data_IF_635708607190
#
_entry.id   IF_635708607190
#
_cell.length_a   1.000
_cell.length_b   1.000
_cell.length_c   1.000
_cell.angle_alpha   90.00
_cell.angle_beta   90.00
_cell.angle_gamma   90.00
#
_symmetry.space_group_name_H-M   'P 1'
#
loop_
_entity.id
_entity.type
_entity.pdbx_description
1 polymer ?
#
# COMPACT_ATOMS: atom_id res chain seq x y z
N UNK A 1 -12.14 3.56 -22.10
CA UNK A 1 -11.18 3.25 -21.43
C UNK A 1 -10.17 3.79 -20.42
N UNK A 2 -9.25 4.81 -21.40
CA UNK A 2 -8.12 5.90 -21.37
C UNK A 2 -8.61 7.10 -19.83
N UNK A 3 -9.32 7.69 -20.19
CA UNK A 3 -10.29 8.77 -19.37
C UNK A 3 -10.52 8.10 -18.11
N UNK A 4 -11.24 7.31 -18.25
CA UNK A 4 -11.44 6.18 -16.43
C UNK A 4 -10.50 5.98 -16.07
N UNK A 5 -9.25 5.20 -16.68
CA UNK A 5 -7.74 5.54 -15.81
C UNK A 5 -7.17 6.52 -15.33
N UNK A 6 -7.17 7.46 -16.39
CA UNK A 6 -7.12 8.61 -15.39
C UNK A 6 -7.77 9.04 -14.25
N UNK A 7 -9.06 9.15 -14.60
CA UNK A 7 -9.51 9.88 -13.22
C UNK A 7 -9.54 8.32 -12.11
N UNK A 8 -9.79 7.40 -11.86
CA UNK A 8 -8.93 6.26 -11.33
C UNK A 8 -7.50 6.32 -10.57
N UNK A 9 -6.80 7.01 -11.81
CA UNK A 9 -4.74 7.29 -10.83
C UNK A 9 -5.51 8.12 -9.83
N UNK A 10 -6.09 9.31 -10.09
CA UNK A 10 -5.97 11.06 -9.42
C UNK A 10 -6.70 10.59 -8.20
N UNK A 11 -8.20 9.78 -8.50
CA UNK A 11 -8.29 9.22 -7.23
C UNK A 11 -8.02 7.78 -6.44
N UNK A 12 -6.88 7.26 -7.07
CA UNK A 12 -6.19 5.85 -6.43
C UNK A 12 -4.74 7.12 -5.68
N UNK A 13 -4.34 7.21 -6.26
CA UNK A 13 -3.47 8.44 -6.00
C UNK A 13 -4.04 9.49 -4.80
N UNK A 14 -4.89 9.97 -4.30
CA UNK A 14 -5.59 10.65 -3.15
C UNK A 14 -5.45 10.09 -2.65
N UNK A 15 -5.89 8.85 -2.45
CA UNK A 15 -5.99 7.66 -1.33
C UNK A 15 -4.99 6.71 -1.06
N UNK A 16 -3.99 7.17 -1.67
CA UNK A 16 -2.23 6.53 -1.37
C UNK A 16 -2.18 7.94 -0.42
N UNK A 17 -2.10 8.89 -1.11
CA UNK A 17 -1.68 10.28 -0.54
C UNK A 17 -1.95 10.28 0.87
N UNK A 18 -3.66 10.35 1.47
CA UNK A 18 -3.92 10.42 2.29
C UNK A 18 -3.73 8.84 3.24
N UNK A 19 -4.01 7.98 2.92
CA UNK A 19 -3.84 6.99 4.06
C UNK A 19 -2.73 6.29 4.26
N UNK A 20 -2.03 6.62 2.88
CA UNK A 20 -0.09 6.35 3.10
C UNK A 20 -0.27 4.82 2.47
N UNK A 21 -1.25 3.96 1.90
CA UNK A 21 -1.24 2.77 1.50
C UNK A 21 -0.48 2.25 -0.05
N UNK A 22 0.02 3.46 -0.27
CA UNK A 22 0.48 2.80 -1.87
C UNK A 22 -0.85 3.19 -2.86
N UNK A 23 -1.58 2.76 -2.49
CA UNK A 23 -3.05 2.80 -3.82
C UNK A 23 -3.13 1.12 -4.29
N UNK A 24 -2.45 0.42 -4.37
CA UNK A 24 -2.67 -0.63 -4.83
C UNK A 24 -3.82 -1.44 -3.85
N UNK A 25 -4.17 -1.32 -2.77
CA UNK A 25 -5.55 -1.76 -2.14
C UNK A 25 -6.70 -1.61 -2.70
N UNK A 26 -6.74 -0.70 -3.38
CA UNK A 26 -8.25 0.07 -3.95
C UNK A 26 -7.92 -0.25 -5.19
N UNK A 27 -7.06 0.04 -6.05
CA UNK A 27 -6.33 -0.25 -7.29
C UNK A 27 -6.75 -1.43 -8.16
N UNK A 28 -6.40 -2.37 -7.31
CA UNK A 28 -6.82 -3.72 -7.75
C UNK A 28 -7.83 -4.37 -8.08
N UNK A 29 -9.12 -4.18 -6.81
CA UNK A 29 -10.14 -4.45 -7.11
C UNK A 29 -10.78 -3.91 -8.13
N UNK A 30 -10.57 -2.50 -8.38
CA UNK A 30 -11.11 -1.42 -9.28
C UNK A 30 -10.73 -2.04 -10.52
N UNK A 31 -9.24 -2.02 -10.79
CA UNK A 31 -8.82 -2.60 -12.33
C UNK A 31 -9.84 -4.23 -12.06
N UNK A 32 -10.16 -4.81 -11.83
CA UNK A 32 -10.72 -6.09 -11.67
C UNK A 32 -12.09 -6.05 -12.41
N UNK A 33 -12.50 -5.01 -11.50
CA UNK A 33 -14.29 -4.17 -11.88
C UNK A 33 -13.86 -3.97 -12.96
N UNK A 34 -12.80 -3.39 -13.63
CA UNK A 34 -12.94 -2.62 -15.04
C UNK A 34 -12.71 -3.65 -16.20
N UNK A 35 -12.01 -5.12 -15.60
CA UNK A 35 -12.40 -6.16 -16.77
C UNK A 35 -11.21 -6.71 -16.85
N UNK A 36 -10.09 -6.15 -15.98
CA UNK A 36 -9.04 -6.65 -15.71
C UNK A 36 -8.19 -7.86 -15.22
N UNK A 37 -8.14 -8.90 -15.58
CA UNK A 37 -7.30 -9.77 -14.90
C UNK A 37 -6.16 -9.58 -13.73
N UNK A 38 -6.48 -10.18 -12.69
CA UNK A 38 -5.89 -10.46 -11.62
C UNK A 38 -4.18 -9.81 -11.64
N UNK A 39 -3.53 -10.58 -12.41
CA UNK A 39 -2.00 -10.42 -12.64
C UNK A 39 -1.53 -9.37 -13.37
N UNK A 40 -2.47 -9.28 -14.38
CA UNK A 40 -2.14 -7.58 -14.93
C UNK A 40 -2.85 -6.62 -13.74
N UNK A 41 -3.96 -6.48 -12.97
CA UNK A 41 -4.19 -5.45 -12.37
C UNK A 41 -2.94 -5.22 -11.35
N UNK A 42 -2.68 -6.60 -10.91
CA UNK A 42 -1.42 -6.46 -9.65
C UNK A 42 -0.09 -5.86 -10.20
N UNK A 43 -0.31 -6.11 -11.62
CA UNK A 43 1.29 -5.68 -12.09
C UNK A 43 1.04 -3.80 -12.21
N UNK A 44 0.08 -3.64 -12.83
CA UNK A 44 -0.11 -1.93 -12.65
C UNK A 44 -0.53 -1.36 -11.63
N UNK A 45 -0.90 -1.71 -10.44
CA UNK A 45 -1.05 -1.74 -9.23
C UNK A 45 0.74 -1.66 -8.56
N UNK A 46 1.34 -2.41 -8.87
CA UNK A 46 2.58 -1.91 -8.26
C UNK A 46 3.57 -0.77 -9.00
N UNK A 47 3.05 -0.55 -10.51
CA UNK A 47 3.88 0.31 -11.05
C UNK A 47 3.47 1.73 -10.67
N UNK A 48 1.99 1.66 -10.25
CA UNK A 48 1.21 2.80 -9.83
C UNK A 48 1.73 2.99 -8.59
N UNK A 49 2.23 2.21 -7.96
CA UNK A 49 2.67 2.16 -6.04
C UNK A 49 4.62 3.00 -6.04
N UNK A 50 4.97 2.40 -7.29
CA UNK A 50 6.34 2.78 -7.38
C UNK A 50 6.42 4.39 -7.29
N UNK A 51 5.77 5.20 -8.64
CA UNK A 51 5.43 6.42 -8.53
C UNK A 51 4.71 7.43 -7.42
N UNK A 52 3.18 6.96 -6.63
CA UNK A 52 2.88 7.31 -5.28
C UNK A 52 3.57 7.59 -4.38
N UNK A 53 4.53 6.35 -4.20
CA UNK A 53 5.39 6.02 -3.06
C UNK A 53 6.54 6.97 -3.03
N UNK A 54 7.00 7.34 -4.14
CA UNK A 54 8.52 7.92 -4.56
C UNK A 54 8.31 9.23 -4.10
N UNK A 55 7.12 9.56 -4.38
CA UNK A 55 6.85 11.21 -4.49
C UNK A 55 5.90 11.48 -3.05
N UNK A 56 5.44 10.78 -2.85
CA UNK A 56 4.55 10.80 -1.15
C UNK A 56 5.56 10.38 -0.31
N UNK A 57 6.63 9.98 -0.03
CA UNK A 57 7.70 9.68 0.08
C UNK A 57 8.37 10.80 0.33
N UNK A 58 9.11 11.54 -0.60
CA UNK A 58 9.44 13.01 -0.86
C UNK A 58 8.90 14.15 -0.27
N UNK A 59 7.57 14.35 -0.52
CA UNK A 59 6.64 15.28 0.13
C UNK A 59 6.66 15.19 1.66
N UNK A 60 6.28 13.96 2.60
CA UNK A 60 6.36 13.30 3.42
C UNK A 60 7.67 13.56 4.58
N UNK A 61 9.02 13.55 3.61
CA UNK A 61 10.29 14.07 3.77
C UNK A 61 10.27 15.24 3.96
N UNK A 62 10.12 16.27 3.25
CA UNK A 62 10.17 17.73 3.12
C UNK A 62 8.91 18.52 4.38
N UNK A 63 7.88 17.58 5.13
CA UNK A 63 7.32 17.78 5.76
C UNK A 63 8.08 17.52 7.47
N UNK A 64 9.08 16.82 7.68
CA UNK A 64 9.65 16.18 8.66
C UNK A 64 8.87 14.89 9.28
N UNK A 65 7.53 14.56 8.37
CA UNK A 65 6.69 12.96 8.64
C UNK A 65 7.64 12.11 9.01
N UNK A 66 9.12 11.77 8.17
CA UNK A 66 9.64 10.64 7.69
C UNK A 66 10.73 10.18 8.74
N UNK A 67 11.04 9.33 9.46
CA UNK A 67 11.60 8.41 10.15
C UNK A 67 12.52 7.57 9.10
N UNK A 68 13.59 7.83 8.85
CA UNK A 68 14.63 7.47 8.23
C UNK A 68 15.18 6.13 8.42
N UNK A 69 15.49 6.22 10.38
CA UNK A 69 16.20 5.44 10.39
C UNK A 69 15.52 4.15 10.36
N UNK A 70 14.55 3.95 11.05
CA UNK A 70 13.54 2.49 11.14
C UNK A 70 13.49 2.30 9.91
N UNK A 71 12.76 3.43 9.42
CA UNK A 71 12.24 3.00 7.70
C UNK A 71 12.85 2.00 7.12
N UNK A 72 14.25 2.77 6.93
CA UNK A 72 15.60 1.91 6.35
C UNK A 72 15.60 0.74 6.48
N UNK A 73 15.41 -0.21 7.58
CA UNK A 73 16.00 -1.49 8.35
C UNK A 73 14.50 -2.30 7.69
N UNK A 74 12.97 -1.30 8.14
CA UNK A 74 11.81 -2.03 7.49
C UNK A 74 11.70 -2.34 5.90
N UNK A 75 12.26 -0.97 5.28
CA UNK A 75 12.17 -0.82 3.60
C UNK A 75 13.10 -2.05 3.03
N UNK A 76 14.71 -2.13 3.66
CA UNK A 76 15.45 -3.20 3.22
C UNK A 76 15.40 -4.23 2.74
N UNK A 77 14.52 -4.89 4.22
CA UNK A 77 13.32 -6.14 3.98
C UNK A 77 12.55 -6.17 3.11
N UNK A 78 11.66 -4.91 2.92
CA UNK A 78 10.31 -4.97 2.06
C UNK A 78 11.88 -5.04 0.24
N UNK A 79 12.40 -4.50 0.27
CA UNK A 79 12.86 -4.82 -1.02
C UNK A 79 12.97 -6.08 -1.35
N UNK A 80 13.87 -6.54 -0.01
CA UNK A 80 14.31 -8.54 -0.22
C UNK A 80 12.79 -9.23 -0.36
N UNK A 81 11.42 -8.61 0.43
CA UNK A 81 10.85 -9.72 0.26
C UNK A 81 9.70 -9.01 -0.84
N UNK A 82 9.92 -7.74 -1.56
CA UNK A 82 9.20 -7.79 -2.50
C UNK A 82 9.74 -8.06 -4.07
N UNK A 83 10.75 -8.29 -3.95
CA UNK A 83 11.59 -9.10 -5.09
C UNK A 83 11.05 -10.39 -5.16
N UNK A 84 10.67 -11.33 -3.54
CA UNK A 84 10.53 -12.80 -4.08
C UNK A 84 8.75 -12.52 -3.90
N UNK A 85 8.21 -11.71 -3.57
CA UNK A 85 6.51 -11.90 -4.00
C UNK A 85 6.44 -11.52 -5.48
N UNK A 86 6.79 -10.54 -6.06
CA UNK A 86 7.07 -10.20 -7.57
C UNK A 86 7.20 -11.94 -8.41
N UNK A 87 8.25 -12.72 -7.97
CA UNK A 87 8.32 -13.98 -8.42
C UNK A 87 6.98 -14.99 -8.23
N UNK A 88 6.82 -14.94 -7.22
CA UNK A 88 5.76 -15.42 -6.48
C UNK A 88 4.21 -15.60 -7.33
N UNK A 89 4.25 -14.32 -7.51
CA UNK A 89 2.97 -14.01 -7.92
C UNK A 89 2.35 -14.97 -9.59
N UNK A 90 3.52 -14.90 -9.95
CA UNK A 90 3.67 -15.71 -11.31
C UNK A 90 2.92 -17.26 -11.37
N UNK A 91 3.30 -17.80 -10.26
CA UNK A 91 2.94 -18.82 -10.28
C UNK A 91 1.61 -19.29 -8.69
N UNK A 92 1.13 -18.53 -8.40
CA UNK A 92 -0.05 -18.60 -7.67
C UNK A 92 -1.36 -18.46 -8.39
N UNK A 93 -2.08 -19.49 -8.16
CA UNK A 93 -3.43 -19.66 -9.05
C UNK A 93 -3.78 -18.30 -8.85
N UNK A 94 -4.86 -17.80 -9.30
CA UNK A 94 -5.83 -16.66 -9.36
C UNK A 94 -6.92 -16.68 -8.03
N UNK A 95 -7.38 -17.95 -7.97
CA UNK A 95 -8.16 -17.97 -6.64
C UNK A 95 -7.63 -17.82 -5.29
N UNK A 96 -6.21 -18.28 -5.04
CA UNK A 96 -5.33 -18.10 -4.15
C UNK A 96 -5.02 -16.84 -3.93
N UNK A 97 -4.52 -16.50 -5.06
CA UNK A 97 -4.39 -14.73 -4.71
C UNK A 97 -5.12 -13.98 -4.26
N UNK A 98 -6.99 -13.85 -4.67
CA UNK A 98 -7.91 -13.70 -4.17
C UNK A 98 -8.03 -13.97 -2.90
N UNK A 99 -8.16 -14.91 -2.43
CA UNK A 99 -8.42 -15.83 -1.14
C UNK A 99 -7.90 -14.90 -0.09
N UNK A 100 -5.98 -15.03 -0.64
CA UNK A 100 -5.05 -14.17 0.58
C UNK A 100 -5.42 -13.04 0.25
N UNK A 101 -5.53 -11.66 -0.38
CA UNK A 101 -6.04 -10.48 -0.45
C UNK A 101 -7.27 -9.99 0.51
N UNK A 102 -8.85 -10.95 0.22
CA UNK A 102 -9.93 -10.80 1.27
C UNK A 102 -9.14 -11.20 2.34
N UNK A 103 -8.62 -12.28 2.97
CA UNK A 103 -7.77 -12.94 4.00
C UNK A 103 -7.24 -11.34 4.86
N UNK A 104 -6.26 -11.48 4.30
CA UNK A 104 -5.57 -9.88 4.50
C UNK A 104 -5.74 -8.46 4.69
N UNK A 105 -6.99 -8.45 3.86
CA UNK A 105 -7.91 -7.24 4.26
C UNK A 105 -8.72 -7.42 5.47
N UNK A 106 -9.11 -8.57 5.91
CA UNK A 106 -10.45 -8.26 6.76
C UNK A 106 -8.88 -8.58 8.53
N UNK A 107 -7.94 -9.48 8.08
CA UNK A 107 -6.66 -9.37 9.38
C UNK A 107 -6.41 -7.91 9.33
N UNK A 108 -6.19 -7.15 8.37
CA UNK A 108 -5.48 -5.63 8.63
C UNK A 108 -7.17 -4.64 9.27
N UNK A 109 -8.20 -5.11 8.69
CA UNK A 109 -9.08 -4.00 8.93
C UNK A 109 -9.47 -4.41 10.93
N UNK A 110 -9.34 -5.89 11.18
CA UNK A 110 -9.88 -6.59 12.31
C UNK A 110 -8.78 -5.35 13.24
N UNK A 111 -7.24 -5.77 13.00
CA UNK A 111 -6.33 -5.26 13.42
C UNK A 111 -6.63 -3.70 13.90
N UNK A 112 -6.87 -2.78 13.17
CA UNK A 112 -7.37 -1.77 13.03
C UNK A 112 -8.19 -1.38 13.79
N UNK A 113 -9.48 -1.60 13.74
CA UNK A 113 -11.15 -1.51 14.61
C UNK A 113 -10.52 -1.54 16.29
N UNK A 114 -9.43 -2.70 16.85
CA UNK A 114 -9.09 -2.83 17.95
C UNK A 114 -7.69 -2.53 18.08
N UNK A 115 -7.17 -1.44 17.26
CA UNK A 115 -5.80 -0.66 17.80
C UNK A 115 -6.48 0.69 18.79
N UNK A 116 -5.97 1.05 19.60
CA UNK A 116 -5.85 2.56 19.92
C UNK A 116 -5.65 3.51 19.63
N UNK A 117 -6.38 4.42 19.50
CA UNK A 117 -5.42 5.83 18.87
C UNK A 117 -4.32 6.52 20.22
N UNK A 118 -3.29 6.31 19.45
CA UNK A 118 -2.39 7.19 20.45
C UNK A 118 -2.15 8.64 19.85
N UNK A 119 -2.15 9.26 20.85
CA UNK A 119 -2.00 10.67 20.64
C UNK A 119 -0.34 10.75 20.33
N UNK A 120 -0.06 12.33 20.00
CA UNK A 120 0.55 12.16 19.30
C UNK A 120 2.63 12.13 20.10
N UNK A 121 1.77 12.29 21.94
CA UNK A 121 2.79 12.21 22.44
C UNK A 121 3.39 10.95 23.03
N UNK A 122 2.38 9.78 22.80
CA UNK A 122 2.77 8.29 23.40
C UNK A 122 4.23 8.06 22.71
N UNK A 123 5.28 7.67 23.75
CA UNK A 123 6.49 6.71 23.93
C UNK A 123 6.31 5.53 23.11
N UNK A 124 6.58 5.76 21.43
CA UNK A 124 6.93 5.12 20.31
C UNK A 124 8.06 3.71 21.00
N UNK A 125 7.39 2.51 20.60
CA UNK A 125 8.44 1.48 20.96
C UNK A 125 9.29 1.01 19.97
N UNK A 126 10.51 0.97 19.89
CA UNK A 126 11.90 0.97 19.05
C UNK A 126 11.79 -0.80 19.13
N UNK A 127 11.65 -1.44 18.01
CA UNK A 127 12.27 -2.66 17.75
C UNK A 127 13.69 -2.91 17.52
N UNK A 128 14.33 -4.07 17.94
CA UNK A 128 15.48 -4.36 17.42
C UNK A 128 15.85 -4.24 15.71
N UNK A 129 16.66 -3.63 15.31
CA UNK A 129 16.74 -3.89 13.35
C UNK A 129 16.51 -5.03 12.88
N UNK A 130 17.28 -6.29 13.40
CA UNK A 130 16.64 -7.92 13.02
C UNK A 130 15.14 -7.50 12.73
N UNK A 131 14.50 -7.44 14.09
CA UNK A 131 12.81 -7.40 13.57
C UNK A 131 12.24 -7.04 12.47
N UNK A 132 12.91 -5.69 12.99
CA UNK A 132 11.97 -4.59 11.71
C UNK A 132 12.29 -5.06 10.54
N UNK A 133 13.61 -5.87 9.80
CA UNK A 133 13.76 -6.50 8.91
C UNK A 133 12.81 -6.97 8.10
N UNK A 134 12.77 -8.42 9.68
CA UNK A 134 12.22 -9.37 8.96
C UNK A 134 10.79 -9.10 9.14
N UNK A 135 10.20 -8.10 9.68
CA UNK A 135 8.73 -7.75 9.53
C UNK A 135 8.58 -6.91 8.04
N UNK A 136 9.39 -6.05 7.45
CA UNK A 136 9.60 -5.75 6.34
C UNK A 136 9.82 -6.72 5.21
N UNK A 137 10.64 -7.76 5.16
CA UNK A 137 10.72 -9.11 4.67
C UNK A 137 9.35 -9.66 4.33
N UNK A 138 8.66 -10.30 5.39
CA UNK A 138 7.34 -10.84 5.45
C UNK A 138 5.76 -9.90 4.44
N UNK A 139 6.37 -8.63 5.39
CA UNK A 139 5.20 -7.74 4.75
C UNK A 139 5.31 -7.72 2.68
N UNK A 140 6.61 -7.40 2.92
CA UNK A 140 6.85 -7.39 1.54
C UNK A 140 6.63 -8.20 0.30
N UNK A 141 6.59 -9.93 1.04
CA UNK A 141 6.71 -10.89 0.15
C UNK A 141 4.86 -10.81 -0.12
N UNK A 142 4.19 -10.56 1.08
CA UNK A 142 2.89 -10.90 1.23
C UNK A 142 1.89 -9.76 0.20
N UNK A 143 2.84 -8.82 0.31
CA UNK A 143 2.66 -7.04 -0.15
C UNK A 143 2.41 -6.96 -1.66
N UNK A 144 3.35 -7.86 -2.28
CA UNK A 144 4.17 -7.34 -3.74
C UNK A 144 3.02 -8.75 -4.10
N UNK A 145 3.00 -9.82 -3.91
CA UNK A 145 2.63 -11.06 -3.93
C UNK A 145 1.01 -10.96 -4.61
N UNK A 146 0.38 -9.77 -4.10
CA UNK A 146 -1.30 -9.68 -3.85
C UNK A 146 -1.34 -7.91 -4.97
N UNK A 147 0.22 -7.18 -4.75
CA UNK A 147 -0.10 -6.08 -5.34
C UNK A 147 -0.63 -5.31 -4.68
N UNK A 148 -0.69 -5.20 -3.74
CA UNK A 148 -1.78 -4.13 -2.55
C UNK A 148 -0.38 -3.17 -1.78
N UNK A 149 0.49 -3.27 -1.69
CA UNK A 149 1.44 -1.98 -1.25
C UNK A 149 1.77 -2.09 0.69
N UNK A 150 2.46 -3.31 0.76
CA UNK A 150 2.57 -3.50 2.49
C UNK A 150 2.14 -2.82 3.58
N UNK A 151 2.40 -1.54 3.06
CA UNK A 151 1.51 -0.43 3.97
C UNK A 151 0.61 -0.96 5.18
N UNK A 152 -0.41 -1.41 4.37
CA UNK A 152 -1.74 -2.19 4.73
C UNK A 152 -1.58 -3.28 5.79
N UNK A 153 -0.35 -3.78 5.63
CA UNK A 153 -0.18 -4.57 7.16
C UNK A 153 0.54 -3.74 8.02
N UNK A 154 1.66 -3.28 7.63
CA UNK A 154 2.69 -2.25 8.57
C UNK A 154 1.74 -1.29 9.11
N UNK A 155 1.33 0.08 8.83
CA UNK A 155 0.30 0.69 9.46
C UNK A 155 -0.45 0.32 10.30
N UNK A 156 -1.34 -0.91 10.41
CA UNK A 156 -1.76 -1.64 11.97
C UNK A 156 -0.63 -2.27 12.77
N UNK A 157 0.54 -2.58 12.36
CA UNK A 157 1.32 -3.56 13.43
C UNK A 157 2.13 -2.03 14.27
N UNK A 158 2.62 -0.42 13.42
CA UNK A 158 2.81 0.47 13.68
C UNK A 158 2.24 0.80 14.72
N UNK A 159 0.48 1.11 14.15
CA UNK A 159 -0.28 1.71 15.34
C UNK A 159 -0.12 0.76 16.43
N UNK A 160 -0.71 -0.54 16.51
CA UNK A 160 -1.46 -1.27 17.38
C UNK A 160 0.02 -2.14 18.26
N UNK A 161 0.67 -2.35 17.90
CA UNK A 161 2.07 -2.63 18.48
C UNK A 161 2.92 -1.81 19.17
N UNK A 162 3.69 -1.23 17.88
CA UNK A 162 4.69 -0.11 18.04
C UNK A 162 4.54 1.32 18.51
N UNK A 163 2.68 1.60 19.27
CA UNK A 163 2.47 2.57 19.17
C UNK A 163 2.71 3.95 18.56
N UNK A 164 2.88 3.94 16.99
CA UNK A 164 3.18 4.73 15.85
C UNK A 164 2.25 5.69 16.03
N UNK A 165 2.07 7.27 16.44
CA UNK A 165 1.23 8.04 15.98
C UNK A 165 0.31 8.16 13.98
N UNK A 166 -1.00 7.50 14.07
CA UNK A 166 -0.83 7.21 12.95
C UNK A 166 -0.79 7.84 11.86
N UNK A 167 -0.57 9.20 11.57
CA UNK A 167 0.26 9.86 10.57
C UNK A 167 1.60 9.71 10.17
N UNK A 168 2.29 9.39 11.46
CA UNK A 168 3.39 8.72 11.20
C UNK A 168 3.71 7.36 10.51
N UNK A 169 2.77 6.70 11.29
CA UNK A 169 2.87 5.21 11.16
C UNK A 169 2.56 5.05 9.00
N UNK A 170 1.29 6.10 8.74
CA UNK A 170 1.26 6.32 7.38
C UNK A 170 2.61 6.38 6.65
N UNK A 171 3.06 7.43 6.98
CA UNK A 171 4.68 8.19 6.15
C UNK A 171 5.20 7.10 6.24
N UNK A 172 5.67 6.55 7.25
CA UNK A 172 6.72 4.86 7.32
C UNK A 172 6.08 4.05 6.17
N UNK A 173 4.77 3.55 6.42
CA UNK A 173 4.13 2.65 5.44
C UNK A 173 4.36 3.10 4.07
N UNK A 174 3.93 4.29 3.89
CA UNK A 174 4.42 4.87 2.46
C UNK A 174 5.71 4.69 1.84
N UNK A 175 7.00 5.22 2.69
CA UNK A 175 8.28 4.84 2.75
C UNK A 175 8.84 3.33 2.19
N UNK A 176 8.36 2.41 3.28
CA UNK A 176 8.08 1.12 2.88
C UNK A 176 8.05 0.71 1.73
N UNK A 177 6.72 1.06 1.27
CA UNK A 177 6.04 0.80 -0.50
C UNK A 177 7.25 1.12 -0.95
N UNK A 178 8.11 2.24 -1.08
CA UNK A 178 9.21 2.38 -2.04
C UNK A 178 9.77 1.29 -2.60
N UNK A 179 10.35 0.80 -1.38
CA UNK A 179 11.41 -0.34 -1.50
C UNK A 179 10.48 -1.45 -2.03
N UNK A 180 9.59 -1.99 -1.63
CA UNK A 180 8.44 -3.19 -1.65
C UNK A 180 8.80 -3.18 -3.03
N UNK A 181 7.73 -1.60 -3.61
CA UNK A 181 7.35 -1.96 -5.17
C UNK A 181 8.15 -1.72 -6.29
N UNK A 182 9.68 -1.03 -5.87
CA UNK A 182 10.78 -1.17 -7.03
C UNK A 182 11.08 -2.30 -7.35
N UNK A 183 10.89 -3.17 -6.10
CA UNK A 183 12.03 -4.67 -6.20
C UNK A 183 11.12 -5.29 -6.61
N UNK A 184 9.46 -5.28 -6.56
CA UNK A 184 8.57 -5.64 -6.72
C UNK A 184 8.11 -5.72 -8.76
N UNK A 185 8.75 -4.35 -9.08
CA UNK A 185 8.52 -3.79 -10.53
C UNK A 185 9.80 -4.61 -10.53
N UNK A 186 10.72 -4.13 -10.40
CA UNK A 186 11.90 -5.09 -11.19
C UNK A 186 11.75 -6.39 -11.25
N UNK A 187 11.39 -6.99 -10.08
CA UNK A 187 10.81 -8.63 -10.23
C UNK A 187 9.95 -9.00 -11.66
N UNK A 188 8.83 -8.62 -11.86
CA UNK A 188 7.95 -8.42 -12.58
C UNK A 188 8.33 -8.13 -13.82
N UNK A 189 9.27 -7.08 -14.34
CA UNK A 189 9.82 -6.61 -15.12
C UNK A 189 10.94 -7.85 -15.79
N UNK A 190 11.50 -8.49 -15.23
CA UNK A 190 12.46 -10.14 -15.24
C UNK A 190 11.24 -10.84 -15.94
N UNK A 191 10.37 -11.16 -15.98
CA UNK A 191 9.12 -12.17 -16.12
C UNK A 191 8.50 -11.26 -17.46
N UNK A 192 9.10 -10.24 -17.67
CA UNK A 192 7.79 -9.52 -18.83
C UNK A 192 6.28 -9.62 -18.75
N UNK A 193 5.80 -9.54 -17.20
CA UNK A 193 3.99 -9.90 -17.32
C UNK A 193 4.04 -8.53 -16.34
N UNK A 194 4.19 -6.93 -17.21
CA UNK A 194 3.67 -5.61 -17.03
C UNK A 194 3.09 -5.29 -18.39
N UNK A 195 1.51 -4.97 -18.17
CA UNK A 195 1.08 -3.72 -18.73
C UNK A 195 1.68 -2.89 -19.05
N UNK A 196 2.79 -2.14 -19.41
CA UNK A 196 3.35 -0.60 -19.75
C UNK A 196 2.52 0.66 -19.52
N UNK A 197 1.32 0.92 -20.52
CA UNK A 197 0.57 1.82 -21.26
C UNK A 197 0.02 1.96 -20.09
N UNK A 198 -1.19 0.89 -19.92
CA UNK A 198 -2.18 1.52 -18.67
C UNK A 198 -1.35 1.33 -17.29
N UNK A 199 -0.72 0.72 -16.87
CA UNK A 199 0.16 1.30 -15.70
C UNK A 199 0.78 2.47 -15.61
N UNK A 200 1.52 3.27 -17.09
CA UNK A 200 2.00 4.71 -17.00
C UNK A 200 1.01 5.07 -16.86
N UNK A 201 0.06 4.74 -17.30
CA UNK A 201 -1.17 5.98 -17.30
C UNK A 201 -1.82 6.50 -16.05
N UNK A 202 -1.97 5.10 -15.11
CA UNK A 202 -2.58 4.96 -13.95
C UNK A 202 -1.36 6.07 -13.36
N UNK A 203 0.06 5.93 -13.11
CA UNK A 203 1.19 6.08 -12.30
C UNK A 203 0.69 7.23 -12.58
N UNK A 204 1.43 7.64 -13.55
CA UNK A 204 1.30 9.40 -13.53
C UNK A 204 0.45 10.33 -13.40
N UNK A 205 -0.95 9.84 -13.88
CA UNK A 205 -2.12 10.52 -13.53
C UNK A 205 -2.52 10.77 -11.96
N UNK A 206 -2.07 9.31 -10.95
CA UNK A 206 -2.05 9.34 -9.55
C UNK A 206 -0.85 10.26 -8.92
N UNK A 207 0.08 10.88 -9.33
CA UNK A 207 0.68 11.95 -8.97
C UNK A 207 0.37 13.35 -8.43
N UNK A 208 -0.65 13.54 -9.26
CA UNK A 208 -1.66 14.47 -8.70
C UNK A 208 -2.54 14.58 -7.74
N UNK A 209 -2.95 13.46 -7.60
CA UNK A 209 -3.59 12.47 -6.48
C UNK A 209 -3.26 13.11 -4.78
N UNK A 210 -1.96 12.21 -5.24
CA UNK A 210 -1.16 12.18 -4.11
C UNK A 210 -0.61 13.41 -3.28
N UNK A 211 -0.64 14.56 -4.21
CA UNK A 211 -0.36 15.87 -3.67
C UNK A 211 -1.46 16.04 -2.73
N UNK A 212 -2.53 15.95 -3.51
CA UNK A 212 -4.15 16.31 -2.88
C UNK A 212 -4.58 15.67 -1.23
N UNK A 213 -4.14 14.40 -1.27
CA UNK A 213 -4.70 13.07 -0.38
C UNK A 213 -2.87 13.62 0.95
N UNK A 214 -1.92 13.92 0.68
CA UNK A 214 -0.84 14.15 1.71
C UNK A 214 -1.58 15.79 2.07
N UNK A 215 -2.25 16.96 1.28
CA UNK A 215 -2.66 17.83 2.49
C UNK A 215 -4.01 17.64 2.71
N UNK A 216 -4.66 16.41 2.65
CA UNK A 216 -6.04 16.13 3.44
C UNK A 216 -5.65 15.73 4.48
N UNK A 217 -4.79 14.63 4.24
CA UNK A 217 -3.77 13.90 5.60
C UNK A 217 -3.31 15.02 6.95
N UNK A 218 -3.20 16.33 6.17
CA UNK A 218 -2.45 17.00 7.29
C UNK A 218 -3.91 18.20 8.15
N UNK A 219 -4.65 18.15 7.35
CA UNK A 219 -6.15 19.08 7.70
C UNK A 219 -6.68 18.39 8.20
N UNK A 220 -7.28 16.93 8.22
CA UNK A 220 -8.17 16.17 8.70
C UNK A 220 -7.58 15.65 10.05
N UNK A 221 -7.83 15.58 11.42
CA UNK A 221 -7.62 15.13 12.58
C UNK A 221 -7.47 13.30 12.71
N UNK A 222 -6.84 12.98 13.43
CA UNK A 222 -5.96 11.52 13.48
C UNK A 222 -7.47 10.72 13.79
N UNK A 223 -8.45 10.98 14.66
CA UNK A 223 -9.82 10.20 14.85
C UNK A 223 -10.19 10.26 13.09
N UNK A 224 -10.72 11.55 12.37
CA UNK A 224 -11.48 11.35 11.44
C UNK A 224 -10.47 10.60 10.31
N UNK A 225 -9.04 10.69 10.47
CA UNK A 225 -8.72 9.43 9.30
C UNK A 225 -8.32 8.38 9.87
N UNK A 226 -8.08 7.53 10.86
CA UNK A 226 -8.55 6.55 11.49
C UNK A 226 -9.80 5.44 10.99
N UNK A 227 -11.10 6.15 11.16
CA UNK A 227 -12.56 6.24 10.67
C UNK A 227 -12.57 6.54 9.17
N UNK A 228 -11.61 6.82 8.56
CA UNK A 228 -11.97 6.68 6.91
C UNK A 228 -11.27 5.64 6.53
N UNK A 229 -10.24 5.52 6.96
CA UNK A 229 -9.29 4.10 6.66
C UNK A 229 -10.09 3.13 7.33
N UNK A 230 -11.07 3.09 8.53
CA UNK A 230 -11.74 1.99 8.59
C UNK A 230 -12.51 1.40 7.18
N UNK A 231 -13.33 2.67 6.99
CA UNK A 231 -14.21 2.47 5.85
C UNK A 231 -13.49 2.58 4.50
N UNK A 232 -12.42 2.73 4.14
CA UNK A 232 -11.91 2.17 3.52
C UNK A 232 -11.73 0.74 3.30
N UNK A 233 -11.21 -0.13 4.12
CA UNK A 233 -11.20 -1.68 4.31
C UNK A 233 -12.32 -2.38 4.16
N UNK A 234 -13.64 -1.52 4.27
CA UNK A 234 -14.52 -2.10 4.62
C UNK A 234 -15.06 -2.35 2.69
N UNK A 235 -15.10 -0.65 2.31
CA UNK A 235 -15.39 -0.67 1.01
C UNK A 235 -14.20 -1.98 -0.13
N UNK A 236 -13.01 -1.89 -0.04
CA UNK A 236 -12.55 -2.60 -0.03
C UNK A 236 -12.79 -4.26 -0.56
N UNK A 237 -13.59 -4.65 0.61
CA UNK A 237 -13.52 -6.39 1.12
C UNK A 237 -14.76 -6.75 0.58
N UNK A 238 -15.63 -5.44 0.39
CA UNK A 238 -17.32 -5.47 -0.53
C UNK A 238 -16.76 -5.63 -2.26
N UNK A 239 -16.17 -4.32 -2.38
CA UNK A 239 -15.84 -4.79 -3.73
C UNK A 239 -15.03 -5.80 -4.03
N UNK A 240 -14.18 -6.64 -3.65
CA UNK A 240 -13.88 -7.85 -3.77
C UNK A 240 -14.65 -9.25 -3.84
N UNK A 241 -15.63 -8.99 -2.54
CA UNK A 241 -16.65 -9.93 -2.71
C UNK A 241 -17.62 -9.80 -3.82
N UNK A 242 -17.78 -8.65 -4.09
CA UNK A 242 -18.74 -8.40 -5.41
C UNK A 242 -18.04 -9.13 -6.75
N UNK A 243 -16.67 -8.92 -7.10
CA UNK A 243 -16.05 -9.55 -8.09
C UNK A 243 -16.05 -11.13 -8.10
N UNK A 244 -15.80 -12.03 -6.96
CA UNK A 244 -15.77 -12.99 -6.74
C UNK A 244 -16.99 -14.07 -6.62
N UNK A 245 -18.19 -13.36 -6.40
CA UNK A 245 -19.40 -13.77 -6.21
C UNK A 245 -20.38 -13.38 -6.94
N UNK A 246 -20.22 -12.27 -8.24
CA UNK A 246 -21.35 -12.15 -8.80
C UNK A 246 -20.46 -11.38 -9.74
#
# INVERSE_FOLDING_TARGET
MFVELILVGIFIGTMSGFFGIGGGMILTPVLLLLGFDIKSAIGISIMQMVFSSLFGSYLNYKKGLLLLGEGLFIGSGGFIGGYIGGHVTGYVPDSILQGLFFGLLFFALFRLIFSHNHEDDAKTKSLPKPILFILGLLTGIFAITLGIGGSIILTPLLVGVLHYPIKRAVSVGLFFVVFSSVSGLLSRLSIGTIDFENGLLVALSSLLGVAIGIWLKDVVSSKKHKIALIALYIGAILMLVKNIWF
#
